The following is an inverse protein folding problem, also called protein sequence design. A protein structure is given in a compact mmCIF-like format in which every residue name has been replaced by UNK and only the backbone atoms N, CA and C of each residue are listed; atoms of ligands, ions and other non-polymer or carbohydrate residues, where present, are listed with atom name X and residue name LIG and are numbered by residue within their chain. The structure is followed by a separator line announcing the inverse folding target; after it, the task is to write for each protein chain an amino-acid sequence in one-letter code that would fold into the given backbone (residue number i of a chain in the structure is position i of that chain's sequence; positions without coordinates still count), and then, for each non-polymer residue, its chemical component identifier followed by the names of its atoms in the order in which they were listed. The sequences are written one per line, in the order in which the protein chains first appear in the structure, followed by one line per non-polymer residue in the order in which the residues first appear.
data_IF_082259538179
#
_entry.id   IF_082259538179
#
_cell.length_a   1.000
_cell.length_b   1.000
_cell.length_c   1.000
_cell.angle_alpha   90.00
_cell.angle_beta   90.00
_cell.angle_gamma   90.00
#
_symmetry.space_group_name_H-M   'P 1'
#
loop_
_entity.id
_entity.type
_entity.pdbx_description
1 polymer ?
#
# COMPACT_ATOMS: atom_id res chain seq x y z
N UNK A 1 15.76 -13.70 -14.01
CA UNK A 1 15.02 -12.76 -12.98
C UNK A 1 13.76 -12.35 -14.35
N UNK A 2 12.42 -12.23 -13.58
CA UNK A 2 11.60 -11.59 -14.42
C UNK A 2 11.12 -11.03 -12.73
N UNK A 3 10.55 -9.52 -12.77
CA UNK A 3 9.98 -8.50 -12.15
C UNK A 3 8.72 -8.46 -12.61
N UNK A 4 7.52 -8.85 -12.40
CA UNK A 4 5.91 -8.10 -12.62
C UNK A 4 5.44 -7.48 -11.97
N UNK A 5 4.94 -6.08 -11.78
CA UNK A 5 4.30 -5.28 -11.50
C UNK A 5 2.72 -5.35 -11.77
N UNK A 6 1.62 -4.56 -10.69
CA UNK A 6 0.56 -4.65 -10.74
C UNK A 6 0.29 -2.79 -11.71
N UNK A 7 0.72 -2.08 -11.14
CA UNK A 7 0.86 -0.44 -11.91
C UNK A 7 1.47 -0.32 -12.87
N UNK A 8 1.56 0.80 -12.93
CA UNK A 8 2.32 1.54 -14.01
C UNK A 8 3.85 1.73 -13.51
N UNK A 9 4.69 1.69 -15.03
CA UNK A 9 6.21 2.20 -14.76
C UNK A 9 7.25 2.95 -13.85
N UNK A 10 5.84 4.23 -14.27
CA UNK A 10 6.36 6.03 -13.75
C UNK A 10 5.57 5.54 -11.93
N UNK A 11 4.97 4.72 -11.27
CA UNK A 11 4.69 4.66 -9.73
C UNK A 11 5.63 4.85 -8.99
N UNK A 12 5.51 5.64 -8.16
CA UNK A 12 6.34 5.89 -7.60
C UNK A 12 6.66 4.63 -6.20
N UNK A 13 5.97 4.03 -6.18
CA UNK A 13 6.30 2.72 -4.87
C UNK A 13 6.84 1.76 -5.58
N UNK A 14 6.51 1.95 -7.08
CA UNK A 14 7.56 0.25 -8.10
C UNK A 14 8.99 0.78 -8.30
N UNK A 15 9.43 2.08 -8.06
CA UNK A 15 10.59 2.67 -8.28
C UNK A 15 11.73 2.81 -7.17
N UNK A 16 10.77 3.09 -5.82
CA UNK A 16 11.46 2.49 -4.67
C UNK A 16 11.68 1.29 -4.38
N UNK A 17 10.47 0.26 -4.55
CA UNK A 17 10.44 -0.89 -4.54
C UNK A 17 11.64 -2.32 -5.41
N UNK A 18 11.58 -1.93 -6.51
CA UNK A 18 12.43 -2.13 -7.33
C UNK A 18 13.87 -1.58 -7.04
N UNK A 19 14.41 -0.59 -6.70
CA UNK A 19 15.32 -0.24 -6.42
C UNK A 19 15.79 -1.08 -4.69
N UNK A 20 14.89 -1.39 -3.70
CA UNK A 20 15.33 -1.89 -2.86
C UNK A 20 15.23 -3.53 -3.17
N UNK A 21 14.60 -3.82 -4.09
CA UNK A 21 14.48 -5.53 -4.66
C UNK A 21 16.16 -5.90 -4.70
N UNK A 22 16.56 -4.98 -5.89
CA UNK A 22 17.66 -4.99 -6.53
C UNK A 22 18.98 -4.90 -5.24
N UNK A 23 18.74 -3.81 -4.01
CA UNK A 23 19.59 -3.91 -2.89
C UNK A 23 19.24 -5.29 -2.25
N UNK A 24 17.97 -5.81 -1.81
CA UNK A 24 18.13 -6.72 -0.93
C UNK A 24 18.48 -7.89 -1.88
N UNK A 25 18.54 -8.20 -2.72
CA UNK A 25 19.56 -9.46 -3.75
C UNK A 25 20.75 -9.43 -3.44
N UNK A 26 20.90 -8.34 -3.49
CA UNK A 26 22.84 -8.23 -3.73
C UNK A 26 23.25 -8.60 -2.25
N UNK A 27 22.24 -8.13 -1.01
CA UNK A 27 22.57 -8.44 0.42
C UNK A 27 22.72 -9.85 0.29
N UNK A 28 21.56 -10.27 -0.34
CA UNK A 28 21.38 -12.09 -0.30
C UNK A 28 22.54 -12.65 -1.15
N UNK A 29 23.61 -12.08 -1.58
CA UNK A 29 24.55 -12.78 -2.65
C UNK A 29 23.84 -13.21 -3.96
N UNK A 30 22.69 -12.77 -4.70
CA UNK A 30 21.87 -12.83 -5.59
C UNK A 30 22.44 -12.00 -6.59
N UNK A 31 23.34 -12.32 -7.62
CA UNK A 31 23.59 -11.56 -8.81
C UNK A 31 22.70 -11.64 -10.06
N UNK A 32 21.61 -11.01 -10.57
CA UNK A 32 20.43 -11.20 -11.57
C UNK A 32 20.22 -10.77 -12.37
N UNK A 33 20.31 -10.74 -14.00
CA UNK A 33 19.99 -10.22 -14.75
C UNK A 33 18.48 -9.62 -14.52
N UNK A 34 17.61 -8.63 -14.51
CA UNK A 34 16.39 -8.65 -13.98
C UNK A 34 15.58 -7.44 -15.02
N UNK A 35 14.67 -7.83 -15.67
CA UNK A 35 13.18 -7.18 -16.76
C UNK A 35 12.30 -7.15 -15.65
N UNK A 36 11.85 -5.95 -16.24
CA UNK A 36 10.46 -5.55 -15.33
C UNK A 36 9.24 -5.76 -16.25
N UNK A 37 8.10 -6.37 -16.09
CA UNK A 37 7.02 -6.19 -16.61
C UNK A 37 5.89 -5.27 -15.80
N UNK A 38 5.02 -3.74 -16.38
CA UNK A 38 4.37 -3.71 -15.85
C UNK A 38 2.82 -4.19 -16.60
N UNK A 39 2.16 -4.24 -15.67
CA UNK A 39 0.28 -4.58 -15.71
C UNK A 39 -0.27 -3.33 -16.30
N UNK A 40 -0.20 -2.21 -15.56
CA UNK A 40 -0.87 -1.19 -15.84
C UNK A 40 -2.46 -1.21 -15.21
N UNK A 41 -2.76 -2.24 -14.09
CA UNK A 41 -4.05 -2.78 -14.26
C UNK A 41 -5.01 -1.57 -13.78
N UNK A 42 -4.62 -0.16 -13.79
CA UNK A 42 -5.33 0.76 -13.50
C UNK A 42 -6.37 1.30 -15.30
N UNK A 43 -5.90 0.84 -15.95
CA UNK A 43 -5.68 0.89 -17.78
C UNK A 43 -6.51 -0.15 -17.99
N UNK A 44 -6.88 -1.63 -17.82
CA UNK A 44 -7.72 -2.63 -18.47
C UNK A 44 -8.21 -3.03 -17.88
N UNK A 45 -9.12 -3.91 -18.42
CA UNK A 45 -9.86 -5.25 -17.50
C UNK A 45 -9.31 -6.36 -17.57
N UNK A 46 -9.86 -7.25 -16.20
CA UNK A 46 -9.59 -8.14 -16.04
C UNK A 46 -9.17 -9.05 -16.76
N UNK A 47 -10.08 -9.53 -18.23
CA UNK A 47 -9.74 -10.33 -19.12
C UNK A 47 -8.59 -9.29 -20.38
N UNK A 48 -8.10 -8.26 -20.39
CA UNK A 48 -7.37 -7.47 -21.18
C UNK A 48 -6.35 -7.46 -20.56
N UNK A 49 -6.72 -7.53 -19.18
CA UNK A 49 -5.12 -8.01 -18.11
C UNK A 49 -4.47 -9.80 -18.71
N UNK A 50 -5.23 -10.37 -18.56
CA UNK A 50 -4.80 -11.99 -18.93
C UNK A 50 -4.12 -11.91 -19.91
N UNK A 51 -4.81 -11.88 -21.25
CA UNK A 51 -4.62 -11.43 -22.36
C UNK A 51 -3.07 -11.01 -22.26
N UNK A 52 -3.18 -9.48 -21.81
CA UNK A 52 -1.58 -9.21 -22.05
C UNK A 52 -0.60 -10.15 -21.19
N UNK A 53 -1.06 -10.00 -20.24
CA UNK A 53 0.18 -11.39 -19.76
C UNK A 53 0.31 -12.53 -20.02
N UNK A 54 -0.74 -13.48 -20.80
CA UNK A 54 -0.73 -14.16 -21.64
C UNK A 54 0.54 -14.10 -22.69
N UNK A 55 0.23 -13.19 -23.97
CA UNK A 55 1.39 -12.44 -25.11
C UNK A 55 2.70 -11.98 -24.09
N UNK A 56 2.82 -11.51 -22.80
CA UNK A 56 4.10 -10.90 -22.74
C UNK A 56 4.82 -12.05 -22.36
N UNK A 57 4.28 -12.90 -21.55
CA UNK A 57 4.52 -14.55 -21.03
C UNK A 57 5.41 -15.12 -21.70
N UNK A 58 4.61 -15.41 -23.19
CA UNK A 58 4.56 -16.13 -24.78
C UNK A 58 5.76 -15.39 -25.10
N UNK A 59 6.56 -14.02 -25.14
CA UNK A 59 7.49 -13.13 -25.26
C UNK A 59 8.43 -13.90 -24.67
N UNK A 60 8.14 -13.43 -22.91
CA UNK A 60 9.71 -13.56 -22.72
C UNK A 60 10.25 -14.93 -22.20
N UNK A 61 9.44 -16.10 -22.68
CA UNK A 61 9.65 -17.58 -22.09
C UNK A 61 10.94 -17.52 -22.67
N UNK A 62 11.27 -17.04 -24.14
CA UNK A 62 12.76 -17.43 -24.81
C UNK A 62 13.60 -16.77 -24.16
N UNK A 63 13.41 -15.62 -23.32
CA UNK A 63 14.81 -15.33 -22.34
C UNK A 63 14.71 -16.21 -21.12
N UNK A 64 14.02 -17.42 -20.60
CA UNK A 64 14.16 -18.35 -19.89
C UNK A 64 14.37 -17.84 -18.24
N UNK A 65 13.71 -16.92 -18.15
CA UNK A 65 14.03 -16.08 -16.58
C UNK A 65 13.75 -17.79 -15.78
N UNK A 66 15.04 -17.93 -14.88
CA UNK A 66 14.99 -18.69 -13.52
C UNK A 66 13.49 -18.58 -12.53
N UNK A 67 13.32 -17.28 -12.17
CA UNK A 67 12.66 -16.67 -11.41
C UNK A 67 11.65 -16.35 -11.89
N UNK A 68 10.10 -15.72 -11.45
CA UNK A 68 9.79 -14.80 -11.56
C UNK A 68 9.24 -13.96 -10.34
N UNK A 69 9.48 -12.79 -9.65
CA UNK A 69 8.96 -12.10 -9.04
C UNK A 69 7.74 -11.47 -8.62
N UNK A 70 6.86 -11.20 -7.89
CA UNK A 70 5.19 -10.89 -9.15
C UNK A 70 4.68 -10.02 -7.90
N UNK A 71 4.22 -8.79 -7.82
CA UNK A 71 3.66 -8.01 -6.44
C UNK A 71 2.43 -7.61 -6.96
N UNK A 72 1.59 -7.35 -5.88
CA UNK A 72 0.47 -6.96 -5.79
C UNK A 72 -0.53 -8.49 -6.10
N UNK A 73 -1.60 -7.79 -5.34
CA UNK A 73 -2.77 -9.16 -6.32
C UNK A 73 -3.27 -8.89 -7.33
N UNK A 74 -3.39 -7.74 -7.96
CA UNK A 74 -3.77 -8.08 -9.36
C UNK A 74 -2.87 -8.61 -10.85
N UNK A 75 -1.41 -8.19 -10.73
CA UNK A 75 -0.29 -9.23 -11.18
C UNK A 75 -0.32 -10.03 -10.61
N UNK A 76 0.14 -10.77 -9.55
CA UNK A 76 -0.22 -11.80 -9.09
C UNK A 76 -1.23 -13.01 -9.74
N UNK A 77 -2.63 -12.56 -9.21
CA UNK A 77 -3.55 -13.59 -9.91
C UNK A 77 -3.51 -13.45 -11.79
N UNK A 78 -3.37 -11.87 -11.93
CA UNK A 78 -3.21 -12.22 -13.36
C UNK A 78 -2.73 -13.01 -13.74
N UNK A 79 -1.10 -13.04 -13.56
CA UNK A 79 -0.07 -14.21 -14.03
C UNK A 79 -0.71 -15.99 -13.69
N UNK A 80 -1.38 -15.86 -12.91
CA UNK A 80 -1.88 -17.36 -12.56
C UNK A 80 -2.97 -17.69 -13.89
N UNK A 81 -3.81 -16.44 -13.75
CA UNK A 81 -4.90 -16.90 -14.18
C UNK A 81 -4.80 -16.82 -15.87
N UNK A 82 -4.11 -15.98 -16.34
CA UNK A 82 -3.92 -15.65 -17.93
C UNK A 82 -3.98 -17.42 -18.56
N UNK A 83 -3.25 -18.26 -17.84
CA UNK A 83 -3.47 -19.56 -18.51
C UNK A 83 -1.89 -20.27 -19.56
N UNK A 84 -0.93 -19.45 -19.24
CA UNK A 84 0.16 -19.66 -20.09
C UNK A 84 1.13 -20.63 -19.56
N UNK A 85 1.31 -21.86 -20.16
CA UNK A 85 1.63 -22.91 -19.53
C UNK A 85 3.46 -22.82 -19.15
N UNK A 86 3.69 -21.89 -19.04
CA UNK A 86 5.05 -21.48 -18.97
C UNK A 86 5.52 -21.94 -17.63
N UNK A 87 3.86 -20.43 -16.79
CA UNK A 87 4.12 -20.15 -15.42
C UNK A 87 3.96 -21.28 -14.44
N UNK A 88 3.85 -22.53 -15.07
CA UNK A 88 3.71 -23.70 -14.23
C UNK A 88 5.00 -24.39 -14.18
N UNK A 89 5.97 -24.15 -14.94
CA UNK A 89 7.61 -24.23 -15.02
C UNK A 89 8.31 -23.45 -14.13
N UNK A 90 7.98 -22.00 -14.51
CA UNK A 90 9.18 -21.96 -13.85
C UNK A 90 8.69 -21.16 -12.10
N UNK A 91 9.54 -21.46 -11.56
CA UNK A 91 9.35 -20.65 -9.80
C UNK A 91 8.81 -19.28 -9.53
N UNK A 92 8.18 -18.96 -9.09
CA UNK A 92 6.73 -17.75 -8.94
C UNK A 92 7.45 -17.81 -7.12
N UNK A 93 7.52 -16.20 -7.20
CA UNK A 93 7.64 -15.61 -5.31
C UNK A 93 6.44 -14.13 -5.52
N UNK A 94 5.52 -14.68 -5.39
CA UNK A 94 4.88 -13.37 -5.20
C UNK A 94 5.14 -12.62 -3.70
N UNK A 95 4.59 -11.07 -3.42
CA UNK A 95 4.35 -10.29 -2.42
C UNK A 95 3.55 -9.24 -2.35
N UNK A 96 3.12 -8.74 -1.25
CA UNK A 96 2.33 -7.29 -1.70
C UNK A 96 0.99 -7.85 -2.00
N UNK A 97 1.03 -9.06 -1.38
CA UNK A 97 -0.69 -9.46 -1.86
C UNK A 97 -1.76 -9.12 -0.63
N UNK A 98 -2.73 -8.71 -0.75
CA UNK A 98 -3.29 -8.30 0.68
C UNK A 98 -4.85 -9.42 0.91
N UNK A 99 -5.04 -9.70 -0.17
CA UNK A 99 -6.42 -11.10 0.07
C UNK A 99 -6.28 -11.98 -0.78
N UNK A 100 -5.13 -13.04 0.04
CA UNK A 100 -4.90 -14.55 -0.97
C UNK A 100 -5.64 -15.61 -1.37
N UNK A 101 -6.11 -15.32 -2.12
CA UNK A 101 -6.91 -16.85 -2.88
C UNK A 101 -6.01 -18.12 -3.01
N UNK A 102 -6.44 -18.73 -1.68
CA UNK A 102 -6.02 -19.68 -1.28
C UNK A 102 -5.89 -20.93 -2.21
N UNK A 103 -7.55 -21.33 -2.58
CA UNK A 103 -8.04 -22.17 -3.78
C UNK A 103 -7.46 -21.95 -5.19
N UNK A 104 -6.37 -20.41 -5.55
CA UNK A 104 -5.68 -20.61 -6.79
C UNK A 104 -4.61 -20.85 -6.31
N UNK A 105 -4.12 -20.31 -5.39
CA UNK A 105 -2.84 -20.79 -4.95
C UNK A 105 -1.97 -21.88 -4.85
N UNK A 106 -3.20 -23.11 -4.41
CA UNK A 106 -3.00 -24.28 -3.95
C UNK A 106 -2.80 -24.98 -5.24
N UNK A 107 -3.08 -24.66 -6.66
CA UNK A 107 -3.23 -24.89 -7.84
C UNK A 107 -1.74 -25.01 -8.49
N UNK A 108 -0.70 -24.49 -7.42
CA UNK A 108 0.46 -23.78 -8.35
C UNK A 108 1.48 -23.90 -7.36
N UNK A 109 1.76 -25.67 -7.21
CA UNK A 109 2.92 -25.87 -6.67
C UNK A 109 4.14 -25.37 -6.54
N UNK A 110 4.55 -24.56 -7.81
CA UNK A 110 5.76 -24.03 -7.98
C UNK A 110 5.85 -22.52 -7.33
N UNK A 111 4.58 -22.04 -6.71
CA UNK A 111 4.03 -20.67 -5.95
C UNK A 111 4.67 -20.55 -4.74
N UNK A 112 5.32 -19.34 -4.25
CA UNK A 112 5.31 -19.17 -2.47
C UNK A 112 5.26 -17.70 -2.54
N UNK A 113 5.59 -17.28 -1.12
CA UNK A 113 5.55 -15.91 -1.15
C UNK A 113 5.29 -15.07 0.21
N UNK A 114 5.45 -14.01 0.65
CA UNK A 114 4.63 -13.16 1.36
C UNK A 114 3.38 -12.36 1.38
N UNK A 115 1.99 -12.21 2.26
CA UNK A 115 1.35 -12.16 2.19
C UNK A 115 1.39 -10.81 2.81
N UNK A 116 0.38 -9.49 2.83
CA UNK A 116 0.27 -8.20 3.71
C UNK A 116 -0.71 -8.18 4.15
N UNK A 117 -0.92 -9.25 5.26
CA UNK A 117 -2.64 -8.58 5.98
C UNK A 117 -2.44 -8.02 6.18
N UNK A 118 -3.77 -7.38 6.98
CA UNK A 118 -3.77 -5.98 6.72
C UNK A 118 -4.32 -6.04 8.59
N UNK A 119 -3.84 -5.05 9.40
CA UNK A 119 -4.34 -4.88 10.63
C UNK A 119 -4.98 -3.56 11.31
N UNK A 120 -6.33 -4.02 10.90
CA UNK A 120 -7.27 -2.91 10.95
C UNK A 120 -7.18 -2.82 12.65
N UNK A 121 -6.92 -3.74 13.67
CA UNK A 121 -7.10 -3.22 15.17
C UNK A 121 -6.18 -2.33 15.56
N UNK A 122 -4.95 -2.48 14.96
CA UNK A 122 -3.44 -2.27 15.48
C UNK A 122 -3.71 -0.47 14.63
N UNK A 123 -3.67 -0.51 13.73
CA UNK A 123 -3.89 0.73 12.82
C UNK A 123 -5.22 1.94 13.37
N UNK A 124 -6.60 1.23 13.77
CA UNK A 124 -7.28 1.82 14.81
C UNK A 124 -6.71 2.20 16.18
N UNK A 125 -6.17 0.91 16.98
CA UNK A 125 -5.04 1.82 18.11
C UNK A 125 -4.17 2.70 17.77
N UNK A 126 -3.29 2.29 16.84
CA UNK A 126 -2.58 3.92 16.47
C UNK A 126 -3.27 4.97 16.69
N UNK A 127 -4.17 4.88 15.49
CA UNK A 127 -5.35 6.15 16.07
C UNK A 127 -5.24 6.63 16.96
N UNK A 128 -6.31 6.21 17.47
CA UNK A 128 -6.65 6.31 19.01
C UNK A 128 -5.33 6.97 20.14
N UNK A 129 -4.16 6.37 19.90
CA UNK A 129 -3.23 6.94 20.92
C UNK A 129 -2.68 8.04 20.02
N UNK A 130 -2.58 7.93 18.62
CA UNK A 130 -2.17 9.14 18.23
C UNK A 130 -3.10 10.58 18.26
N UNK A 131 -4.29 10.83 17.80
CA UNK A 131 -5.34 11.28 18.05
C UNK A 131 -6.73 11.62 19.27
N UNK A 132 -6.17 10.62 20.27
CA UNK A 132 -6.89 10.19 20.79
C UNK A 132 -8.21 9.85 20.37
N UNK A 133 -9.73 10.52 21.50
CA UNK A 133 -11.18 9.92 20.42
C UNK A 133 -11.19 10.88 19.02
N UNK A 134 -11.58 10.55 18.49
CA UNK A 134 -11.57 10.45 16.78
C UNK A 134 -12.71 9.83 16.31
N UNK A 135 -13.84 10.85 15.61
CA UNK A 135 -14.19 10.35 14.31
C UNK A 135 -13.22 9.92 13.39
N UNK A 136 -13.50 9.02 13.09
CA UNK A 136 -12.36 8.22 12.06
C UNK A 136 -13.40 7.72 10.51
N UNK A 137 -12.85 8.61 9.24
CA UNK A 137 -13.75 8.17 7.93
C UNK A 137 -12.63 6.99 7.27
N UNK A 138 -13.24 5.81 7.46
CA UNK A 138 -12.84 4.36 6.61
C UNK A 138 -12.95 4.85 5.09
N UNK A 139 -11.95 5.22 4.04
CA UNK A 139 -11.95 5.35 2.96
C UNK A 139 -11.86 4.24 2.13
N UNK A 140 -12.69 3.32 1.41
CA UNK A 140 -12.28 2.21 0.82
C UNK A 140 -13.13 2.69 -0.98
N UNK A 141 -12.74 1.80 -2.21
CA UNK A 141 -13.38 2.41 -3.38
C UNK A 141 -14.37 1.07 -3.01
N UNK A 142 -14.77 1.25 -4.76
CA UNK A 142 -16.04 0.54 -5.12
C UNK A 142 -15.38 -1.07 -5.56
N UNK A 143 -13.61 -1.36 -5.81
CA UNK A 143 -13.68 -2.39 -6.16
C UNK A 143 -13.65 -3.37 -5.74
N UNK A 144 -13.71 -4.82 -6.16
CA UNK A 144 -13.76 -6.16 -5.69
C UNK A 144 -12.91 -6.21 -4.11
N UNK A 145 -11.87 -5.66 -4.34
CA UNK A 145 -10.81 -5.71 -3.31
C UNK A 145 -10.80 -4.17 -2.17
N UNK A 146 -11.36 -3.09 -2.53
CA UNK A 146 -12.02 -2.17 -1.72
C UNK A 146 -13.43 -2.92 -0.74
N UNK A 147 -14.39 -3.59 -1.33
CA UNK A 147 -15.57 -4.03 -0.99
C UNK A 147 -14.79 -4.97 0.21
N UNK A 148 -13.55 -5.93 0.13
CA UNK A 148 -12.92 -6.90 0.51
C UNK A 148 -12.29 -6.40 1.80
N UNK A 149 -11.79 -5.36 1.92
CA UNK A 149 -11.37 -4.72 2.76
C UNK A 149 -12.17 -4.33 3.83
N UNK A 150 -13.18 -4.30 3.27
CA UNK A 150 -14.12 -3.21 4.37
C UNK A 150 -14.78 -4.15 5.18
N UNK A 151 -15.46 -5.33 4.19
CA UNK A 151 -15.99 -6.45 5.17
C UNK A 151 -15.07 -7.04 6.36
N UNK A 152 -13.67 -7.16 5.85
CA UNK A 152 -12.35 -7.73 6.67
C UNK A 152 -12.12 -7.16 7.71
N UNK A 153 -12.42 -5.09 7.68
CA UNK A 153 -12.24 -4.53 8.80
C UNK A 153 -13.41 -4.44 9.37
N UNK A 154 -14.70 -4.70 9.52
CA UNK A 154 -16.03 -5.09 9.85
C UNK A 154 -16.07 -6.52 10.79
N UNK A 155 -15.52 -7.31 10.12
CA UNK A 155 -14.92 -8.37 10.94
C UNK A 155 -13.85 -8.61 11.75
N UNK A 156 -12.67 -7.98 12.12
CA UNK A 156 -11.74 -7.64 12.63
C UNK A 156 -12.10 -6.82 13.64
N UNK A 157 -12.87 -5.95 13.57
CA UNK A 157 -12.91 -4.70 14.64
C UNK A 157 -14.76 -4.26 15.81
N UNK A 158 -14.08 -4.48 16.74
CA UNK A 158 -15.12 -4.14 17.45
C UNK A 158 -15.61 -2.46 17.15
N UNK A 159 -16.45 -2.18 16.47
CA UNK A 159 -16.83 -1.40 15.47
C UNK A 159 -17.92 -0.37 17.12
N UNK A 160 -18.28 -0.89 17.57
CA UNK A 160 -18.36 -0.38 18.90
C UNK A 160 -17.84 0.81 19.81
N UNK A 161 -16.63 0.52 19.80
CA UNK A 161 -15.51 1.13 20.41
C UNK A 161 -15.22 2.60 19.43
N UNK A 162 -15.33 2.56 18.46
CA UNK A 162 -15.00 3.84 17.77
C UNK A 162 -16.25 4.43 16.99
N UNK A 163 -16.22 6.19 16.97
CA UNK A 163 -17.11 6.47 15.91
C UNK A 163 -16.73 6.49 14.50
N UNK A 164 -17.05 5.48 13.86
CA UNK A 164 -16.54 5.16 12.71
C UNK A 164 -17.62 5.60 11.48
N UNK A 165 -17.62 6.32 10.04
CA UNK A 165 -18.23 6.72 9.29
C UNK A 165 -17.41 5.74 8.03
N UNK A 166 -18.17 5.41 7.29
CA UNK A 166 -17.64 4.52 6.10
C UNK A 166 -17.82 5.68 4.59
N UNK A 167 -16.93 5.73 4.32
CA UNK A 167 -16.81 6.52 2.57
C UNK A 167 -16.98 5.80 1.68
N UNK A 168 -17.41 4.87 1.31
CA UNK A 168 -16.94 4.22 -0.29
C UNK A 168 -17.08 5.22 -1.43
N UNK A 169 -15.93 5.26 -2.41
CA UNK A 169 -15.30 6.49 -3.32
C UNK A 169 -15.78 5.69 -4.66
N UNK A 170 -16.13 6.30 -5.17
CA UNK A 170 -16.52 5.68 -6.44
C UNK A 170 -14.98 5.87 -7.37
N UNK A 171 -14.46 4.85 -7.45
CA UNK A 171 -13.11 5.04 -7.65
C UNK A 171 -12.59 4.12 -9.10
N UNK A 172 -13.43 3.93 -9.85
CA UNK A 172 -12.69 2.85 -10.96
C UNK A 172 -12.69 3.70 -12.26
N UNK A 173 -11.54 3.22 -13.67
CA UNK A 173 -12.00 3.03 -14.68
C UNK A 173 -12.90 1.95 -14.93
N UNK A 174 -13.17 1.01 -14.52
CA UNK A 174 -13.98 0.08 -15.10
C UNK A 174 -15.43 0.49 -14.64
N UNK A 175 -15.60 1.78 -13.34
CA UNK A 175 -17.23 2.03 -13.19
C UNK A 175 -17.84 2.15 -15.17
N UNK A 176 -18.88 1.70 -15.81
CA UNK A 176 -19.58 2.01 -16.79
C UNK A 176 -19.91 3.86 -16.85
N UNK A 177 -20.09 4.42 -15.48
CA UNK A 177 -20.17 5.85 -15.66
C UNK A 177 -19.41 6.45 -15.80
N UNK A 178 -17.90 5.87 -15.45
CA UNK A 178 -16.18 6.37 -15.71
C UNK A 178 -15.71 5.95 -16.95
N UNK A 179 -16.12 7.31 -18.09
CA UNK A 179 -15.33 7.74 -19.57
C UNK A 179 -14.58 8.34 -19.40
N UNK A 180 -13.35 8.64 -18.89
CA UNK A 180 -12.60 10.12 -18.48
C UNK A 180 -10.93 9.66 -18.54
N UNK A 181 -10.51 10.53 -19.52
CA UNK A 181 -8.45 10.79 -19.55
C UNK A 181 -7.83 10.91 -18.01
N UNK A 182 -7.22 10.50 -17.85
CA UNK A 182 -6.61 10.62 -16.75
C UNK A 182 -6.60 11.88 -15.82
N UNK A 183 -6.66 12.89 -16.62
CA UNK A 183 -6.53 14.29 -15.59
C UNK A 183 -7.68 14.92 -15.61
N UNK A 184 -8.74 14.74 -16.36
CA UNK A 184 -10.14 15.10 -15.94
C UNK A 184 -10.40 13.90 -14.72
N UNK A 185 -10.35 12.78 -15.28
CA UNK A 185 -10.50 11.59 -14.40
C UNK A 185 -9.88 12.09 -12.60
N UNK A 186 -8.72 12.52 -12.53
CA UNK A 186 -7.77 12.77 -10.94
C UNK A 186 -8.59 14.08 -10.78
N UNK A 187 -9.68 15.17 -11.86
CA UNK A 187 -10.28 16.12 -11.10
C UNK A 187 -11.53 16.10 -10.68
N UNK A 188 -12.29 15.12 -11.48
CA UNK A 188 -13.45 14.43 -11.21
C UNK A 188 -13.35 14.03 -9.75
N UNK A 189 -12.78 13.43 -9.30
CA UNK A 189 -12.78 12.46 -8.29
C UNK A 189 -12.10 13.10 -7.09
N UNK A 190 -11.14 14.82 -7.07
CA UNK A 190 -11.10 15.73 -6.55
C UNK A 190 -12.91 16.09 -5.96
N UNK A 191 -13.05 16.37 -6.68
CA UNK A 191 -14.72 17.10 -7.20
C UNK A 191 -15.77 16.31 -6.51
N UNK A 192 -15.44 14.90 -6.85
CA UNK A 192 -16.70 14.02 -6.20
C UNK A 192 -16.17 13.50 -4.99
N UNK A 193 -15.46 13.49 -4.52
CA UNK A 193 -14.64 13.29 -2.65
C UNK A 193 -15.42 14.96 -2.27
N UNK A 194 -15.36 15.48 -3.05
CA UNK A 194 -15.97 16.96 -2.62
C UNK A 194 -16.55 17.14 -2.11
N UNK A 195 -18.01 16.57 -3.05
CA UNK A 195 -19.37 16.24 -2.89
C UNK A 195 -19.66 15.33 -1.33
N UNK A 196 -19.61 16.36 -0.43
CA UNK A 196 -19.90 15.22 0.99
C UNK A 196 -21.07 13.84 0.51
N UNK A 197 -20.82 13.08 0.92
CA UNK A 197 -22.60 12.54 2.08
C UNK A 197 -22.52 13.78 2.60
N UNK A 198 -23.90 13.87 3.05
CA UNK A 198 -24.16 15.39 4.39
C UNK A 198 -23.43 15.27 5.49
N UNK A 199 -22.58 14.43 5.92
CA UNK A 199 -22.10 13.98 7.11
C UNK A 199 -20.40 14.44 6.58
N UNK A 200 -19.91 14.65 5.66
CA UNK A 200 -18.58 14.42 5.29
C UNK A 200 -18.17 16.30 5.53
N UNK A 201 -18.77 17.16 5.33
CA UNK A 201 -18.97 18.98 5.16
C UNK A 201 -18.92 19.22 6.62
N UNK A 202 -19.13 19.10 7.46
CA UNK A 202 -19.16 19.44 8.45
C UNK A 202 -18.19 19.45 9.60
N UNK A 203 -17.29 18.62 9.51
CA UNK A 203 -16.02 18.14 10.38
C UNK A 203 -14.47 19.17 9.67
N UNK A 204 -13.92 20.05 10.14
CA UNK A 204 -12.75 20.67 9.98
C UNK A 204 -11.75 20.51 11.33
N UNK A 205 -11.67 19.91 12.17
CA UNK A 205 -10.44 20.24 13.38
C UNK A 205 -8.75 20.19 12.41
N UNK A 206 -8.20 21.29 12.41
CA UNK A 206 -7.22 21.40 12.11
C UNK A 206 -6.36 21.29 13.11
N UNK A 207 -5.16 21.23 13.24
CA UNK A 207 -3.81 21.35 14.73
C UNK A 207 -3.65 22.82 14.33
N UNK A 208 -3.36 24.01 14.56
CA UNK A 208 -2.88 25.32 14.77
C UNK A 208 -0.71 25.34 15.07
N UNK A 209 -0.18 26.05 14.42
CA UNK A 209 1.41 26.40 14.29
C UNK A 209 1.58 25.67 15.52
N UNK A 210 1.01 26.44 16.66
CA UNK A 210 1.09 26.55 18.02
C UNK A 210 0.64 25.06 18.77
N UNK A 211 -0.06 23.97 17.95
CA UNK A 211 0.02 22.71 18.43
C UNK A 211 -1.79 23.17 19.44
N UNK A 212 -2.41 24.18 19.40
CA UNK A 212 -3.99 24.30 19.75
C UNK A 212 -4.23 24.06 18.49
N UNK A 213 -5.99 22.99 18.80
CA UNK A 213 -6.97 22.44 17.89
C UNK A 213 -7.80 23.58 17.64
N UNK A 214 -7.98 23.80 16.70
CA UNK A 214 -9.44 24.37 16.09
C UNK A 214 -10.40 23.74 16.21
N UNK A 215 -11.21 23.58 16.58
CA UNK A 215 -12.70 22.53 16.65
C UNK A 215 -13.96 23.31 15.71
N UNK A 216 -14.20 22.54 14.63
CA UNK A 216 -15.28 23.26 14.25
C UNK A 216 -16.34 22.45 13.64
N UNK A 217 -16.50 21.69 15.23
CA UNK A 217 -17.40 20.83 15.09
C UNK A 217 -18.94 21.17 16.21
N UNK A 218 -20.27 21.40 15.09
CA UNK A 218 -20.94 21.85 15.65
C UNK A 218 -21.48 20.82 16.91
N UNK A 219 -20.85 19.28 16.93
CA UNK A 219 -22.02 18.53 17.93
C UNK A 219 -21.03 18.53 18.72
N UNK A 220 -19.88 19.13 18.91
CA UNK A 220 -19.09 19.00 20.38
C UNK A 220 -18.51 18.03 21.01
N UNK A 221 -18.54 16.84 20.56
CA UNK A 221 -18.24 15.41 21.50
C UNK A 221 -17.18 14.44 20.91
N UNK A 222 -16.79 15.18 20.03
CA UNK A 222 -15.42 14.29 19.04
C UNK A 222 -14.36 15.88 19.20
N UNK A 223 -12.89 16.01 19.33
CA UNK A 223 -12.13 16.42 19.34
C UNK A 223 -11.32 16.61 17.74
N UNK A 224 -11.67 15.63 17.09
CA UNK A 224 -11.02 15.18 15.73
C UNK A 224 -11.69 14.52 14.86
N UNK A 225 -11.57 15.01 13.65
CA UNK A 225 -11.34 13.96 11.84
C UNK A 225 -10.21 13.76 11.72
N UNK A 226 -10.45 12.14 11.53
CA UNK A 226 -9.51 11.33 10.94
C UNK A 226 -9.91 10.64 9.64
N UNK A 227 -8.92 10.45 8.84
CA UNK A 227 -9.15 9.81 7.94
C UNK A 227 -8.50 8.75 8.13
N UNK A 228 -8.53 7.54 7.76
CA UNK A 228 -8.50 6.00 7.88
C UNK A 228 -8.50 5.26 6.34
N UNK A 229 -7.77 5.54 5.60
CA UNK A 229 -7.59 4.53 4.38
C UNK A 229 -7.09 3.14 4.09
N UNK A 230 -7.92 2.06 4.11
CA UNK A 230 -7.90 0.60 3.83
C UNK A 230 -7.75 -0.56 2.84
N UNK A 231 -8.24 1.19 1.81
CA UNK A 231 -7.82 0.77 0.51
C UNK A 231 -7.53 1.48 -0.51
N UNK A 232 -6.73 1.83 -1.67
CA UNK A 232 -6.20 2.72 -2.61
C UNK A 232 -7.15 3.85 -3.03
N UNK A 233 -6.68 5.11 -2.76
CA UNK A 233 -8.13 6.27 -3.00
C UNK A 233 -7.19 7.39 -3.18
N UNK A 234 -6.78 8.21 -4.36
CA UNK A 234 -6.26 8.87 -4.60
C UNK A 234 -6.96 10.31 -3.59
N UNK A 235 -8.31 10.30 -3.39
CA UNK A 235 -9.47 11.64 -3.08
C UNK A 235 -8.67 11.77 -1.90
N UNK A 236 -8.73 10.50 -0.87
CA UNK A 236 -8.40 11.11 0.53
C UNK A 236 -7.29 11.53 0.87
N UNK A 237 -6.31 11.63 -0.07
CA UNK A 237 -5.10 12.69 -0.09
C UNK A 237 -5.26 14.21 -0.18
N UNK A 238 -5.87 14.08 -1.28
CA UNK A 238 -6.44 15.69 -1.30
C UNK A 238 -7.65 16.52 -0.61
N UNK A 239 -8.13 15.14 0.07
CA UNK A 239 -9.30 15.63 1.10
C UNK A 239 -7.98 15.97 2.36
N UNK A 240 -7.42 15.46 2.87
CA UNK A 240 -6.44 15.60 3.90
C UNK A 240 -5.22 16.73 3.77
N UNK A 241 -5.23 17.24 2.93
CA UNK A 241 -4.49 18.61 2.17
C UNK A 241 -5.46 19.45 2.65
N UNK A 242 -6.24 19.68 1.77
CA UNK A 242 -7.19 20.87 1.77
C UNK A 242 -7.77 21.27 3.58
N UNK A 243 -8.08 19.93 3.91
CA UNK A 243 -8.64 20.39 5.35
C UNK A 243 -7.63 19.91 6.81
N UNK A 244 -6.69 20.37 5.94
CA UNK A 244 -5.30 19.85 7.32
C UNK A 244 -5.88 18.59 8.34
N UNK A 245 -6.75 17.72 7.88
CA UNK A 245 -7.18 16.72 8.23
C UNK A 245 -6.26 15.17 8.63
N UNK A 246 -5.62 14.61 9.29
CA UNK A 246 -4.96 13.90 9.89
C UNK A 246 -4.51 12.38 9.11
N UNK A 247 -4.23 11.74 7.97
CA UNK A 247 -4.65 10.87 7.49
C UNK A 247 -3.67 9.97 7.48
N UNK A 248 -4.06 8.59 8.14
CA UNK A 248 -3.98 7.29 8.16
C UNK A 248 -4.30 6.40 7.32
N UNK A 249 -2.91 5.62 6.55
CA UNK A 249 -3.52 4.22 6.01
C UNK A 249 -3.05 2.63 6.37
N UNK A 250 -4.08 2.07 6.10
CA UNK A 250 -3.30 0.34 6.39
C UNK A 250 -2.51 -0.42 5.18
N UNK A 251 -2.28 0.61 4.28
CA UNK A 251 -1.88 0.04 2.99
C UNK A 251 -0.25 0.58 2.52
N UNK A 252 0.48 0.01 2.08
CA UNK A 252 1.26 0.60 1.47
C UNK A 252 1.52 1.43 0.00
N UNK A 253 0.33 0.83 -0.71
CA UNK A 253 0.03 2.03 -2.17
C UNK A 253 0.18 3.80 -1.79
N UNK A 254 -0.77 4.10 -0.80
CA UNK A 254 -1.00 5.18 -0.06
C UNK A 254 -0.09 6.13 -0.02
N UNK A 255 1.12 5.42 0.43
CA UNK A 255 1.96 5.85 1.59
C UNK A 255 2.85 7.20 0.54
N UNK A 256 3.46 6.43 -0.52
CA UNK A 256 4.42 7.05 -1.24
C UNK A 256 3.88 7.63 -2.35
N UNK A 257 2.52 8.33 -2.58
CA UNK A 257 2.19 8.19 -4.24
C UNK A 257 1.73 10.41 -4.00
N UNK A 258 2.75 11.04 -3.05
CA UNK A 258 2.79 12.41 -2.73
C UNK A 258 1.51 12.70 -2.25
N UNK A 259 0.73 11.86 -1.12
CA UNK A 259 -0.54 12.01 -0.48
C UNK A 259 -0.46 12.39 1.06
N UNK A 260 -0.99 13.04 1.67
CA UNK A 260 -0.62 13.49 2.86
C UNK A 260 -0.79 12.60 3.61
N UNK A 261 -0.02 11.96 3.69
CA UNK A 261 -0.72 10.34 4.82
C UNK A 261 0.76 10.66 5.87
N UNK A 262 -0.03 10.80 7.26
CA UNK A 262 0.82 11.22 8.53
C UNK A 262 1.42 9.35 8.46
N UNK A 263 0.60 8.39 8.31
CA UNK A 263 1.63 6.79 8.49
C UNK A 263 0.61 5.75 9.07
N UNK A 264 1.28 4.88 9.42
CA UNK A 264 0.29 3.68 9.58
C UNK A 264 0.98 2.92 10.18
N UNK A 265 0.52 1.33 10.21
CA UNK A 265 1.15 -0.36 10.68
C UNK A 265 0.82 -0.86 9.33
N UNK A 266 1.70 -1.28 8.57
CA UNK A 266 1.56 -1.94 7.51
C UNK A 266 2.98 -2.30 6.89
N UNK A 267 2.57 -3.41 6.01
CA UNK A 267 4.27 -4.40 5.07
C UNK A 267 4.82 -2.89 4.17
N UNK A 268 6.07 -2.20 4.60
CA UNK A 268 6.42 -0.99 4.01
C UNK A 268 7.11 -1.79 2.43
N UNK A 269 7.54 -0.94 1.58
CA UNK A 269 8.65 -1.42 0.52
C UNK A 269 9.64 -1.82 1.17
N UNK A 270 10.49 -1.21 2.04
CA UNK A 270 11.52 -2.29 2.48
C UNK A 270 11.75 -3.41 3.32
N UNK A 271 10.69 -3.64 3.95
CA UNK A 271 10.21 -5.21 4.36
C UNK A 271 9.72 -6.19 3.50
N UNK A 272 8.85 -5.16 2.21
CA UNK A 272 8.53 -6.25 1.37
C UNK A 272 9.71 -7.06 0.38
N UNK A 273 10.69 -5.82 -0.45
CA UNK A 273 11.45 -5.86 -0.85
C UNK A 273 12.50 -7.34 -0.14
N UNK A 274 12.61 -6.90 1.32
CA UNK A 274 13.29 -7.96 1.62
C UNK A 274 13.23 -9.32 1.80
N UNK A 275 11.77 -9.53 2.55
CA UNK A 275 10.83 -10.53 2.38
C UNK A 275 11.17 -11.73 0.73
N UNK A 276 10.79 -10.80 -0.29
CA UNK A 276 10.94 -11.10 -1.89
C UNK A 276 12.33 -11.49 -1.88
N UNK A 277 12.97 -10.66 -2.08
CA UNK A 277 14.67 -11.31 -1.99
C UNK A 277 15.06 -12.64 -1.48
N UNK A 278 14.95 -12.55 0.21
CA UNK A 278 15.17 -13.51 0.74
C UNK A 278 14.75 -15.31 0.15
N UNK A 279 13.26 -14.94 -0.04
CA UNK A 279 12.74 -16.16 -1.10
C UNK A 279 13.38 -16.64 -1.70
N UNK A 280 13.77 -15.38 -2.84
CA UNK A 280 14.07 -15.36 -4.38
C UNK A 280 15.68 -16.27 -3.67
N UNK A 281 16.31 -15.67 -3.06
CA UNK A 281 17.68 -16.25 -2.47
C UNK A 281 17.52 -17.93 -2.20
N UNK A 282 16.84 -17.99 -1.38
CA UNK A 282 17.03 -19.68 -1.07
C UNK A 282 16.36 -20.27 -2.34
N UNK A 283 15.31 -20.10 -2.85
CA UNK A 283 14.93 -20.90 -4.31
C UNK A 283 15.94 -20.96 -5.12
N UNK A 284 16.55 -19.77 -5.39
CA UNK A 284 17.39 -19.78 -6.62
C UNK A 284 19.21 -20.67 -6.19
N UNK A 285 19.25 -20.97 -4.64
CA UNK A 285 20.21 -21.75 -4.08
C UNK A 285 19.81 -22.99 -4.47
N UNK A 286 18.94 -23.76 -5.02
CA UNK A 286 18.70 -24.66 -4.96
C UNK A 286 17.33 -25.32 -4.02
N UNK A 287 16.67 -24.84 -3.13
CA UNK A 287 15.69 -25.39 -2.47
C UNK A 287 14.27 -25.30 -2.92
N UNK A 288 13.63 -26.29 -3.41
CA UNK A 288 12.24 -26.47 -3.96
C UNK A 288 11.35 -25.49 -3.36
N UNK A 289 10.63 -25.13 -4.36
CA UNK A 289 9.70 -23.94 -4.30
C UNK A 289 8.53 -24.67 -3.37
N UNK A 290 8.12 -25.96 -3.69
CA UNK A 290 7.22 -26.62 -2.88
C UNK A 290 7.33 -27.12 -1.02
N UNK A 291 8.83 -26.97 -1.17
CA UNK A 291 9.06 -26.60 0.28
C UNK A 291 9.42 -25.31 1.26
N UNK A 292 8.98 -24.41 0.34
CA UNK A 292 9.07 -22.82 0.81
C UNK A 292 7.97 -22.61 1.32
N UNK A 293 7.05 -22.28 2.44
CA UNK A 293 6.06 -21.97 2.84
C UNK A 293 5.42 -20.57 2.57
N UNK A 294 4.43 -19.82 2.19
CA UNK A 294 3.89 -18.73 1.84
C UNK A 294 3.83 -18.62 3.67
N UNK A 295 3.84 -17.28 3.91
CA UNK A 295 4.31 -16.46 4.97
C UNK A 295 3.40 -14.80 5.13
N UNK A 296 3.06 -14.43 6.23
CA UNK A 296 2.47 -13.39 6.68
C UNK A 296 4.11 -12.41 6.91
N UNK A 297 3.73 -11.39 5.57
CA UNK A 297 4.88 -10.27 5.71
C UNK A 297 5.18 -9.69 7.15
N UNK A 298 6.34 -9.65 7.98
CA UNK A 298 6.57 -8.43 8.82
C UNK A 298 5.92 -7.23 8.76
N UNK A 299 5.68 -6.24 9.61
CA UNK A 299 4.95 -4.66 9.53
C UNK A 299 5.98 -3.93 10.35
N UNK A 300 5.43 -2.68 10.15
CA UNK A 300 5.82 -1.53 10.78
C UNK A 300 5.59 -0.39 10.97
N UNK A 301 5.59 -0.05 11.89
CA UNK A 301 5.19 1.56 12.41
C UNK A 301 5.90 2.56 11.23
N UNK A 302 5.32 3.02 9.95
CA UNK A 302 5.90 4.20 8.91
C UNK A 302 5.43 5.41 8.89
N UNK A 303 6.08 6.27 9.16
CA UNK A 303 5.43 7.88 9.25
C UNK A 303 6.24 8.68 8.20
N UNK A 304 5.42 9.68 7.70
CA UNK A 304 6.04 10.84 6.85
C UNK A 304 6.16 12.30 7.80
N UNK A 305 7.74 12.12 7.82
CA UNK A 305 8.34 13.68 8.59
C UNK A 305 7.50 14.83 8.22
N UNK A 306 7.64 14.92 7.05
CA UNK A 306 6.69 16.46 6.00
C UNK A 306 5.65 16.42 7.14
N UNK A 307 4.17 15.34 7.02
CA UNK A 307 3.27 14.92 7.56
C UNK A 307 3.14 15.38 9.05
N UNK A 308 4.35 14.99 9.64
CA UNK A 308 4.20 15.47 11.38
C UNK A 308 4.59 17.02 11.25
N UNK A 309 5.11 16.96 10.91
CA UNK A 309 5.84 18.44 10.80
C UNK A 309 4.01 19.38 10.04
N UNK A 310 3.82 19.25 9.18
CA UNK A 310 2.33 20.02 8.79
C UNK A 310 1.21 19.71 9.77
N UNK A 311 1.18 18.31 10.95
CA UNK A 311 -0.01 18.46 11.70
C UNK A 311 1.05 18.86 12.88
N UNK A 312 2.09 19.32 13.37
CA UNK A 312 2.60 19.49 14.66
C UNK A 312 2.96 18.68 15.44
N UNK A 313 3.44 17.04 15.09
CA UNK A 313 3.30 16.36 15.44
C UNK A 313 4.73 16.21 16.09
N UNK A 314 5.37 15.83 17.14
CA UNK A 314 6.76 15.44 17.57
C UNK A 314 7.11 14.22 17.57
N UNK A 315 9.06 14.37 17.75
CA UNK A 315 9.07 12.57 18.07
C UNK A 315 8.85 12.01 19.10
N UNK A 316 8.70 12.13 19.99
CA UNK A 316 8.23 11.69 21.10
C UNK A 316 6.95 11.71 21.20
N UNK A 317 5.82 12.37 20.65
CA UNK A 317 4.34 11.94 20.31
C UNK A 317 4.17 10.52 19.45
N UNK A 318 4.92 9.91 18.75
CA UNK A 318 4.56 8.95 18.19
C UNK A 318 5.31 7.43 18.71
N UNK A 319 5.08 5.92 18.35
CA UNK A 319 5.89 5.21 18.72
C UNK A 319 6.94 5.09 18.66
N UNK A 320 7.55 4.24 20.10
CA UNK A 320 9.33 4.61 19.87
C UNK A 320 9.67 3.84 18.93
N UNK A 321 9.21 2.75 18.41
CA UNK A 321 9.60 1.64 16.85
C UNK A 321 8.91 2.21 15.83
N UNK A 322 9.12 3.32 15.77
CA UNK A 322 8.70 4.03 14.06
C UNK A 322 9.59 4.20 13.62
N UNK A 323 9.28 3.59 11.88
CA UNK A 323 10.23 4.06 11.26
C UNK A 323 10.20 5.64 10.04
N UNK A 324 10.38 6.78 10.80
CA UNK A 324 9.96 8.06 10.20
C UNK A 324 10.75 8.28 8.78
N UNK A 325 10.09 8.85 7.81
CA UNK A 325 10.66 8.77 6.41
C UNK A 325 10.70 9.96 6.01
N UNK A 326 11.87 10.19 5.14
CA UNK A 326 11.35 12.04 4.62
C UNK A 326 11.84 12.64 5.71
N UNK A 327 12.67 12.56 6.77
CA UNK A 327 13.55 13.44 7.81
C UNK A 327 14.90 14.14 7.24
N UNK A 328 15.04 14.97 7.07
CA UNK A 328 16.29 15.70 6.78
C UNK A 328 17.77 15.38 7.54
N UNK A 329 18.45 15.54 6.79
CA UNK A 329 19.62 15.00 7.52
C UNK A 329 19.79 15.70 8.84
N UNK A 330 19.67 17.09 8.99
CA UNK A 330 20.03 17.99 10.28
C UNK A 330 18.77 17.55 11.02
N UNK A 331 17.90 16.80 11.15
CA UNK A 331 17.36 16.10 12.51
C UNK A 331 17.49 14.88 12.73
N UNK A 332 18.68 13.92 11.70
CA UNK A 332 19.11 12.74 12.21
C UNK A 332 19.93 12.47 13.27
N UNK A 333 19.80 13.65 14.12
CA UNK A 333 20.61 13.42 15.22
C UNK A 333 22.32 13.68 14.70
N UNK A 334 23.23 14.66 15.15
CA UNK A 334 24.55 13.92 14.45
C UNK A 334 24.77 13.18 15.53
N UNK A 335 25.61 11.95 14.74
CA UNK A 335 26.96 11.02 14.85
C UNK A 335 27.69 12.47 15.27
N UNK A 336 27.89 12.54 16.69
CA UNK A 336 29.07 13.46 16.68
C UNK A 336 30.20 13.79 15.61
N UNK A 337 30.74 14.68 15.24
CA UNK A 337 32.13 14.40 14.33
C UNK A 337 33.11 13.46 15.38
N UNK A 338 33.27 12.55 14.20
CA UNK A 338 34.57 11.82 14.97
C UNK A 338 35.59 12.87 15.12
N UNK A 339 36.30 12.90 16.46
CA UNK A 339 37.24 14.02 16.75
C UNK A 339 38.91 13.29 15.43
N UNK A 340 38.65 14.44 14.65
CA UNK A 340 40.16 14.33 13.90
C UNK A 340 41.40 14.83 14.70
N UNK A 341 41.87 13.24 15.41
CA UNK A 341 43.14 13.69 15.85
C UNK A 341 44.12 12.65 15.47
#
# INVERSE_FOLDING_TARGET
MLVIQSFRWDDKNYLELNSDIRKELRKNRVNADIRTFYLDCECYMAEEEEERMYNFIDTIRLWKPDLILVNDDQATYTLMKCGHPFVKKVPVVFSGVNFPNWDLLEKYPNVTGSWDKIDYKENLRLIDQQMGKSRIYINYDKTSLGQLAFRELIKAVDTSRYVLNYNQLAFQLNDPDFKVDSMTFRTEMRMKAIRPSKNVIHFMPFRKANGEFLLSNINGTYPYCVFFNIRYDYTSAGLSKMFVTPSFTAVREIFNINVEVLGGYFCSNRIQAAEQARLAAKILSGTPVSSVPIVESPKEYLYDWGEMQRLGISKEEVPTNVHIINMPISELGFLSPLPWA
#
